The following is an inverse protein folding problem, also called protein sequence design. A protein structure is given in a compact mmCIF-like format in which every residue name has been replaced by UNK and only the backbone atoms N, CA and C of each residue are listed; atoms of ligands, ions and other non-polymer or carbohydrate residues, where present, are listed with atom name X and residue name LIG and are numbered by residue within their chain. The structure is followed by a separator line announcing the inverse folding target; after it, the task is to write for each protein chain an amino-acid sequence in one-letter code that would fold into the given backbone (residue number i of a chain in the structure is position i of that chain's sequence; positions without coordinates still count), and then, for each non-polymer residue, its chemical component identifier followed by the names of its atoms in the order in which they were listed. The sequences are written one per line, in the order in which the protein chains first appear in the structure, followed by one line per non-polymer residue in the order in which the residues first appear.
data_IF_285171162826
#
_entry.id   IF_285171162826
#
_cell.length_a   1.000
_cell.length_b   1.000
_cell.length_c   1.000
_cell.angle_alpha   90.00
_cell.angle_beta   90.00
_cell.angle_gamma   90.00
#
_symmetry.space_group_name_H-M   'P 1'
#
loop_
_entity.id
_entity.type
_entity.pdbx_description
1 polymer ?
#
# COMPACT_ATOMS: atom_id res chain seq x y z
N UNK A 1 -45.16 -47.34 28.56
CA UNK A 1 -43.20 -46.86 28.13
C UNK A 1 -43.36 -45.63 27.46
N UNK A 2 -44.25 -44.72 27.83
CA UNK A 2 -44.72 -43.46 27.30
C UNK A 2 -44.33 -42.11 27.42
N UNK A 3 -43.85 -41.92 29.11
CA UNK A 3 -43.59 -40.65 29.62
C UNK A 3 -42.50 -40.09 29.75
N UNK A 4 -41.87 -40.83 29.08
CA UNK A 4 -40.29 -39.79 28.70
C UNK A 4 -40.39 -39.10 27.36
N UNK A 5 -41.23 -39.38 26.18
CA UNK A 5 -41.57 -39.12 25.43
C UNK A 5 -42.00 -37.87 25.24
N UNK A 6 -42.74 -37.26 26.55
CA UNK A 6 -43.52 -35.80 26.84
C UNK A 6 -42.78 -35.05 26.99
N UNK A 7 -41.45 -34.86 27.72
CA UNK A 7 -40.65 -33.76 28.48
C UNK A 7 -39.43 -33.54 27.45
N UNK A 8 -39.73 -33.94 26.29
CA UNK A 8 -38.91 -33.49 25.25
C UNK A 8 -39.24 -32.46 24.49
N UNK A 9 -40.96 -32.31 24.42
CA UNK A 9 -41.40 -31.45 23.92
C UNK A 9 -41.28 -30.13 24.37
N UNK A 10 -40.66 -29.68 25.41
CA UNK A 10 -40.32 -28.60 26.21
C UNK A 10 -39.95 -27.38 25.92
N UNK A 11 -40.45 -26.06 25.68
CA UNK A 11 -39.72 -24.49 25.30
C UNK A 11 -38.95 -24.59 24.01
N UNK A 12 -39.20 -25.01 23.05
CA UNK A 12 -39.07 -23.83 21.81
C UNK A 12 -39.41 -22.69 21.79
N UNK A 13 -39.03 -21.78 22.81
CA UNK A 13 -38.75 -20.63 22.75
C UNK A 13 -38.28 -19.75 21.46
N UNK A 14 -38.98 -19.88 20.20
CA UNK A 14 -38.97 -19.10 18.72
C UNK A 14 -38.23 -17.98 19.13
N UNK A 15 -37.30 -17.69 18.70
CA UNK A 15 -36.22 -16.10 18.51
C UNK A 15 -37.81 -15.07 17.94
N UNK A 16 -38.14 -13.95 18.67
CA UNK A 16 -39.38 -13.38 18.00
C UNK A 16 -38.54 -12.42 16.78
N UNK A 17 -39.07 -11.83 15.92
CA UNK A 17 -38.61 -11.07 14.45
C UNK A 17 -38.76 -9.88 14.93
N UNK A 18 -39.11 -9.35 16.05
CA UNK A 18 -39.13 -8.13 16.55
C UNK A 18 -37.48 -7.74 17.54
N UNK A 19 -37.17 -8.76 17.98
CA UNK A 19 -35.91 -8.95 18.61
C UNK A 19 -34.64 -8.84 17.60
N UNK A 20 -35.11 -9.70 16.58
CA UNK A 20 -34.22 -9.70 14.83
C UNK A 20 -34.18 -8.67 14.49
N UNK A 21 -35.31 -7.64 14.35
CA UNK A 21 -35.02 -6.33 13.72
C UNK A 21 -34.34 -5.25 14.69
N UNK A 22 -34.26 -5.27 15.81
CA UNK A 22 -33.87 -4.70 16.83
C UNK A 22 -32.56 -4.72 16.68
N UNK A 23 -31.69 -5.96 16.68
CA UNK A 23 -30.78 -5.99 16.34
C UNK A 23 -29.90 -6.03 14.79
N UNK A 24 -30.42 -5.62 13.67
CA UNK A 24 -30.12 -5.42 12.84
C UNK A 24 -29.79 -3.93 12.29
N UNK A 25 -31.06 -3.45 12.95
CA UNK A 25 -31.25 -1.74 12.79
C UNK A 25 -29.69 -1.32 13.74
N UNK A 26 -29.48 -1.73 15.14
CA UNK A 26 -28.74 -1.14 15.47
C UNK A 26 -27.02 -1.53 14.48
N UNK A 27 -26.92 -3.00 13.73
CA UNK A 27 -25.93 -3.50 13.36
C UNK A 27 -25.66 -2.48 12.16
N UNK A 28 -26.54 -1.85 11.42
CA UNK A 28 -27.07 -0.83 10.50
C UNK A 28 -26.56 0.01 10.74
N UNK A 29 -26.50 1.00 11.86
CA UNK A 29 -26.17 1.90 12.35
C UNK A 29 -24.66 1.87 12.54
N UNK A 30 -24.30 1.54 13.15
CA UNK A 30 -22.97 0.88 13.21
C UNK A 30 -22.17 0.50 12.17
N UNK A 31 -22.58 -0.02 11.03
CA UNK A 31 -22.27 -0.18 9.58
C UNK A 31 -22.06 1.40 8.86
N UNK A 32 -23.31 1.90 9.53
CA UNK A 32 -23.05 3.35 8.21
C UNK A 32 -21.63 4.08 8.69
N UNK A 33 -21.15 4.07 10.05
CA UNK A 33 -20.11 4.65 10.29
C UNK A 33 -18.85 4.11 10.17
N UNK A 34 -19.30 2.82 10.83
CA UNK A 34 -17.62 2.06 10.60
C UNK A 34 -17.49 1.58 9.18
N UNK A 35 -18.13 1.52 8.15
CA UNK A 35 -17.37 1.56 6.69
C UNK A 35 -16.72 2.49 5.95
N UNK A 36 -17.30 3.78 6.02
CA UNK A 36 -16.07 4.77 5.51
C UNK A 36 -14.90 4.97 6.40
N UNK A 37 -15.03 4.81 7.86
CA UNK A 37 -14.00 5.15 8.43
C UNK A 37 -12.77 3.71 8.46
N UNK A 38 -13.09 2.39 8.32
CA UNK A 38 -12.50 1.38 8.33
C UNK A 38 -11.56 1.87 6.59
N UNK A 39 -12.36 2.11 5.59
CA UNK A 39 -12.15 2.18 4.53
C UNK A 39 -10.71 3.54 4.06
N UNK A 40 -11.15 4.57 4.95
CA UNK A 40 -9.80 5.20 4.87
C UNK A 40 -8.74 4.87 5.70
N UNK A 41 -8.78 4.17 6.83
CA UNK A 41 -7.54 3.61 7.83
C UNK A 41 -7.13 2.54 6.96
N UNK A 42 -8.13 1.67 6.16
CA UNK A 42 -7.49 0.82 5.24
C UNK A 42 -6.36 1.55 3.87
N UNK A 43 -7.40 2.79 3.56
CA UNK A 43 -6.44 3.08 1.90
C UNK A 43 -4.83 4.15 2.59
N UNK A 44 -4.87 4.87 3.90
CA UNK A 44 -4.01 5.20 4.02
C UNK A 44 -2.84 4.10 4.64
N UNK A 45 -3.57 2.88 5.31
CA UNK A 45 -2.52 1.92 5.53
C UNK A 45 -1.50 1.02 4.45
N UNK A 46 -2.44 1.10 3.61
CA UNK A 46 -2.03 0.69 2.28
C UNK A 46 -0.61 1.38 1.46
N UNK A 47 -1.08 3.07 1.34
CA UNK A 47 -0.45 3.86 1.17
C UNK A 47 1.16 4.20 1.95
N UNK A 48 0.89 3.88 3.18
CA UNK A 48 1.97 3.88 3.86
C UNK A 48 3.26 2.51 3.85
N UNK A 49 2.10 1.89 3.50
CA UNK A 49 3.47 0.11 3.42
C UNK A 49 3.47 0.73 1.95
N UNK A 50 3.00 1.20 1.33
CA UNK A 50 3.86 1.55 -0.41
C UNK A 50 4.97 2.21 -0.07
N UNK A 51 4.98 3.57 0.85
CA UNK A 51 6.20 4.26 0.96
C UNK A 51 7.14 3.52 2.04
N UNK A 52 6.87 2.48 2.51
CA UNK A 52 7.91 1.73 3.23
C UNK A 52 8.31 0.49 2.00
N UNK A 53 7.87 0.09 1.04
CA UNK A 53 8.91 -0.72 0.26
C UNK A 53 9.28 0.39 -0.84
N UNK A 54 9.16 1.65 -1.17
CA UNK A 54 9.55 2.52 -1.44
C UNK A 54 11.01 2.83 -0.64
N UNK A 55 11.19 2.80 0.48
CA UNK A 55 12.40 2.61 1.36
C UNK A 55 13.05 2.38 1.58
N UNK A 56 12.21 0.34 1.35
CA UNK A 56 13.67 -0.66 1.14
C UNK A 56 14.00 -0.53 -0.15
N UNK A 57 13.55 -0.52 -1.44
CA UNK A 57 13.62 -0.30 -2.49
C UNK A 57 15.07 0.54 -2.92
N UNK A 58 14.97 1.55 -1.60
CA UNK A 58 16.38 2.77 -1.89
C UNK A 58 17.59 2.54 -1.06
N UNK A 59 17.28 1.18 -0.37
CA UNK A 59 17.71 1.16 0.69
C UNK A 59 19.03 -0.01 0.10
N UNK A 60 18.06 -0.66 -1.17
CA UNK A 60 18.77 -1.79 -1.82
C UNK A 60 19.86 -1.22 -2.87
N UNK A 61 18.84 0.09 -3.60
CA UNK A 61 19.75 0.44 -4.25
C UNK A 61 21.23 1.19 -3.94
N UNK A 62 21.06 1.75 -2.68
CA UNK A 62 22.23 2.32 -2.15
C UNK A 62 23.31 1.06 -1.89
N UNK A 63 22.80 -0.19 -1.65
CA UNK A 63 23.65 -1.14 -1.24
C UNK A 63 24.57 -1.61 -2.61
N UNK A 64 23.63 -1.76 -3.82
CA UNK A 64 23.75 -1.70 -4.68
C UNK A 64 24.92 -1.08 -5.47
N UNK A 65 24.97 0.72 -5.38
CA UNK A 65 25.89 1.24 -5.41
C UNK A 65 27.39 1.40 -4.97
N UNK A 66 27.12 0.82 -3.73
CA UNK A 66 28.19 0.62 -2.44
C UNK A 66 29.28 -0.49 -3.07
N UNK A 67 28.24 -1.81 -3.56
CA UNK A 67 28.87 -3.00 -3.76
C UNK A 67 29.91 -3.04 -5.16
N UNK A 68 29.02 -2.32 -6.18
CA UNK A 68 28.78 -2.72 -7.61
C UNK A 68 29.27 -1.29 -8.44
N UNK A 69 28.88 -0.25 -7.89
CA UNK A 69 29.59 1.27 -8.50
C UNK A 69 30.21 1.61 -7.20
N UNK A 70 31.24 1.17 -6.82
CA UNK A 70 32.60 1.38 -6.02
C UNK A 70 31.50 2.54 -5.11
N UNK A 71 30.84 3.34 -4.95
CA UNK A 71 30.14 3.94 -4.03
C UNK A 71 29.83 5.12 -4.72
N UNK A 72 29.96 5.29 -6.36
CA UNK A 72 29.68 6.40 -7.10
C UNK A 72 28.14 6.05 -7.37
N UNK A 73 27.46 6.81 -6.95
CA UNK A 73 25.88 7.76 -7.37
C UNK A 73 25.48 8.33 -7.91
N UNK A 74 26.46 8.79 -9.07
CA UNK A 74 26.43 9.66 -10.32
C UNK A 74 25.90 9.06 -11.15
N UNK A 75 25.74 7.78 -11.55
CA UNK A 75 24.83 6.88 -12.37
C UNK A 75 23.42 7.00 -12.24
N UNK A 76 22.91 8.12 -12.90
CA UNK A 76 21.74 8.88 -12.86
C UNK A 76 19.95 7.90 -12.61
N UNK A 77 20.32 6.52 -12.60
CA UNK A 77 19.18 6.28 -12.35
C UNK A 77 19.79 4.64 -12.45
N UNK A 78 19.07 3.80 -11.35
CA UNK A 78 18.78 2.95 -11.06
C UNK A 78 17.67 2.09 -11.00
N UNK A 79 17.83 1.23 -12.25
CA UNK A 79 16.61 0.24 -12.69
C UNK A 79 16.18 -0.62 -11.54
N UNK A 80 15.13 -1.03 -11.03
CA UNK A 80 14.75 -1.90 -10.15
C UNK A 80 14.40 -3.67 -10.28
N UNK A 81 13.82 -3.57 -11.59
CA UNK A 81 14.08 -5.07 -12.03
C UNK A 81 14.82 -5.52 -12.71
N UNK A 82 15.94 -4.45 -13.51
CA UNK A 82 17.13 -5.68 -13.83
C UNK A 82 17.91 -5.11 -13.58
N UNK A 83 17.99 -4.14 -12.12
CA UNK A 83 19.36 -4.15 -11.56
C UNK A 83 19.20 -5.08 -9.85
N UNK A 84 18.28 -4.56 -9.64
CA UNK A 84 18.06 -5.04 -8.29
C UNK A 84 17.75 -6.07 -8.14
N UNK A 85 16.21 -6.56 -8.67
CA UNK A 85 16.03 -7.76 -8.37
C UNK A 85 16.48 -9.14 -9.29
N UNK A 86 17.25 -8.48 -10.80
CA UNK A 86 17.86 -9.03 -11.45
C UNK A 86 19.33 -9.84 -10.53
N UNK A 87 19.43 -9.26 -9.58
CA UNK A 87 20.99 -9.10 -9.10
C UNK A 87 20.69 -9.40 -7.60
N UNK A 88 19.87 -10.12 -7.41
CA UNK A 88 18.88 -10.50 -6.14
C UNK A 88 19.21 -9.63 -4.63
N UNK A 89 19.10 -8.16 -4.95
CA UNK A 89 18.82 -7.34 -3.67
C UNK A 89 18.06 -7.12 -3.51
N UNK A 90 16.77 -7.34 -4.58
CA UNK A 90 15.56 -7.38 -3.99
C UNK A 90 14.80 -8.69 -4.41
N UNK A 91 13.59 -8.94 -3.99
CA UNK A 91 12.77 -10.26 -4.31
C UNK A 91 12.36 -9.83 -5.34
N UNK A 92 12.46 -10.76 -6.71
CA UNK A 92 11.43 -10.71 -8.03
C UNK A 92 9.98 -10.90 -7.87
N UNK A 93 9.37 -10.64 -6.85
CA UNK A 93 7.98 -11.18 -6.31
C UNK A 93 7.44 -9.87 -5.10
N UNK A 94 8.10 -8.92 -5.26
CA UNK A 94 7.75 -8.02 -4.74
C UNK A 94 6.55 -7.70 -5.44
N UNK A 95 5.07 -7.15 -4.59
CA UNK A 95 3.87 -6.35 -4.80
C UNK A 95 3.87 -5.61 -4.14
N UNK A 96 2.54 -4.62 -4.53
CA UNK A 96 2.26 -3.08 -4.49
C UNK A 96 1.20 -3.34 -3.25
N UNK A 97 1.25 -3.44 -1.61
CA UNK A 97 0.45 -3.50 -1.08
C UNK A 97 -1.10 -2.90 -1.34
N UNK A 98 -0.77 -1.44 -1.78
CA UNK A 98 -1.76 -0.49 -2.59
C UNK A 98 -2.87 -1.54 -3.51
N UNK A 99 -2.13 -1.87 -4.77
CA UNK A 99 -3.20 -2.61 -5.57
C UNK A 99 -2.90 -4.01 -5.50
N UNK A 100 -1.94 -4.33 -4.82
CA UNK A 100 -1.82 -6.05 -4.96
C UNK A 100 -1.09 -6.70 -6.35
N UNK A 101 -0.88 -5.97 -7.24
CA UNK A 101 -0.29 -5.76 -8.17
C UNK A 101 1.20 -6.14 -8.16
N UNK A 102 2.03 -7.00 -8.62
CA UNK A 102 3.60 -7.32 -8.79
C UNK A 102 4.23 -5.82 -9.42
N UNK A 103 5.50 -5.58 -8.88
CA UNK A 103 6.31 -4.60 -9.40
C UNK A 103 6.96 -4.49 -10.90
N UNK A 104 6.44 -4.23 -12.07
CA UNK A 104 6.74 -4.22 -13.12
C UNK A 104 7.84 -3.32 -13.53
N UNK A 105 7.61 -2.76 -12.95
CA UNK A 105 9.20 -1.45 -13.16
C UNK A 105 9.22 -0.50 -12.07
N UNK A 106 10.34 -0.08 -12.05
CA UNK A 106 10.78 0.82 -10.77
C UNK A 106 12.35 1.44 -11.01
N UNK A 107 12.47 2.82 -10.60
CA UNK A 107 13.35 3.28 -10.80
C UNK A 107 13.88 4.16 -9.26
N UNK A 108 15.27 4.33 -9.22
CA UNK A 108 15.66 4.81 -8.54
C UNK A 108 16.71 5.88 -8.53
N UNK A 109 16.51 7.29 -8.62
CA UNK A 109 17.23 8.65 -9.62
C UNK A 109 18.15 9.26 -8.42
N UNK A 110 19.23 9.10 -8.91
CA UNK A 110 20.39 10.43 -7.55
C UNK A 110 20.52 11.15 -8.57
N UNK A 111 21.16 12.56 -8.04
CA UNK A 111 21.23 13.92 -8.35
C UNK A 111 22.70 13.79 -8.18
N UNK A 112 23.64 14.33 -8.98
CA UNK A 112 25.23 14.74 -9.80
C UNK A 112 25.82 14.84 -8.11
N UNK A 113 25.32 15.15 -7.22
CA UNK A 113 26.08 14.91 -5.61
C UNK A 113 25.37 13.60 -4.93
N UNK A 114 24.69 12.60 -5.29
CA UNK A 114 24.44 11.49 -4.46
C UNK A 114 23.27 11.65 -3.80
N UNK A 115 22.65 12.52 -3.82
CA UNK A 115 20.92 12.92 -3.03
C UNK A 115 20.39 12.45 -3.81
N UNK A 116 18.89 11.62 -3.05
CA UNK A 116 17.45 10.98 -4.04
C UNK A 116 16.98 12.26 -4.29
N UNK A 117 16.47 11.47 -5.52
CA UNK A 117 15.56 12.61 -6.26
C UNK A 117 14.17 12.16 -6.12
N UNK A 118 14.10 10.91 -6.59
CA UNK A 118 12.89 10.09 -6.26
C UNK A 118 13.13 8.40 -6.35
N UNK A 119 12.18 7.86 -5.75
CA UNK A 119 11.92 6.53 -5.72
C UNK A 119 10.94 6.18 -6.60
N UNK A 120 10.61 5.72 -8.19
CA UNK A 120 9.92 5.23 -8.73
C UNK A 120 9.19 3.95 -8.93
N UNK A 121 7.65 3.45 -8.81
CA UNK A 121 7.41 1.85 -8.61
C UNK A 121 5.90 1.94 -9.26
N UNK A 122 6.44 1.23 -10.42
CA UNK A 122 4.71 0.99 -11.13
C UNK A 122 4.51 -0.14 -10.94
N UNK A 123 3.05 -0.92 -11.38
CA UNK A 123 2.31 -1.96 -11.40
C UNK A 123 2.01 -2.23 -13.03
N UNK A 124 1.73 -1.44 -13.37
CA UNK A 124 1.33 -1.23 -14.89
C UNK A 124 1.59 -0.59 -16.10
N UNK A 125 3.13 0.02 -15.82
CA UNK A 125 3.79 0.73 -16.97
C UNK A 125 5.16 0.34 -17.11
N UNK A 126 5.91 0.70 -18.20
CA UNK A 126 7.59 1.28 -18.11
C UNK A 126 7.75 1.97 -17.65
N UNK A 127 6.71 3.62 -18.30
CA UNK A 127 7.19 4.63 -17.56
C UNK A 127 6.39 5.18 -16.57
N UNK A 128 7.04 5.56 -15.35
CA UNK A 128 6.85 5.78 -14.00
C UNK A 128 5.99 6.93 -14.16
N UNK A 129 5.03 7.25 -13.71
CA UNK A 129 3.83 8.61 -13.60
C UNK A 129 4.33 9.65 -12.71
N UNK A 130 4.27 10.90 -12.53
CA UNK A 130 4.63 11.61 -11.48
C UNK A 130 3.87 11.09 -9.94
N UNK A 131 2.71 10.88 -10.08
CA UNK A 131 1.91 10.00 -8.90
C UNK A 131 2.93 8.84 -8.52
N UNK A 132 3.33 7.97 -9.22
CA UNK A 132 4.01 7.15 -8.89
C UNK A 132 5.63 7.15 -8.06
N UNK A 133 5.65 8.14 -8.16
CA UNK A 133 7.50 8.88 -7.69
C UNK A 133 7.06 9.52 -6.03
N UNK A 134 8.10 8.40 -5.62
CA UNK A 134 8.53 8.62 -4.18
C UNK A 134 9.30 9.75 -3.57
N UNK A 135 9.00 11.20 -3.26
CA UNK A 135 10.10 12.28 -3.11
C UNK A 135 11.06 11.59 -2.00
N UNK A 136 12.12 11.94 -2.09
CA UNK A 136 12.85 12.07 -0.48
C UNK A 136 11.71 12.82 1.01
N UNK A 137 11.46 13.42 1.01
CA UNK A 137 10.03 14.27 1.67
C UNK A 137 9.07 13.62 2.07
N UNK A 138 8.84 12.67 0.88
CA UNK A 138 7.46 11.35 0.97
C UNK A 138 8.11 10.43 1.83
N UNK A 139 9.14 10.25 1.80
CA UNK A 139 10.24 8.98 2.42
C UNK A 139 10.31 9.31 3.86
N UNK A 140 11.00 10.21 3.89
CA UNK A 140 11.48 10.88 5.48
C UNK A 140 10.18 10.89 6.38
N UNK A 141 9.05 11.55 6.08
CA UNK A 141 8.15 11.80 6.76
C UNK A 141 7.21 10.88 7.41
N UNK A 142 7.17 9.85 6.39
CA UNK A 142 6.51 7.94 6.35
C UNK A 142 4.58 8.41 6.37
N UNK A 143 4.76 9.96 5.42
CA UNK A 143 3.53 10.35 5.34
C UNK A 143 2.94 10.84 4.23
N UNK A 144 1.95 10.08 3.35
CA UNK A 144 1.54 10.34 1.93
C UNK A 144 0.96 11.84 1.79
N UNK A 145 2.00 12.85 1.45
CA UNK A 145 1.89 14.00 1.16
C UNK A 145 0.19 13.95 -0.08
N UNK A 146 -1.03 14.11 0.39
CA UNK A 146 -2.13 14.43 -0.18
C UNK A 146 -1.84 15.40 -1.62
N UNK A 147 -2.33 14.81 -2.57
CA UNK A 147 -2.49 15.38 -4.01
C UNK A 147 -1.71 16.62 -3.75
N UNK A 148 -0.58 16.93 -4.75
CA UNK A 148 -0.21 18.13 -5.36
C UNK A 148 -1.09 18.38 -6.59
N UNK A 149 -2.49 19.32 -6.98
CA UNK A 149 -2.53 19.60 -8.60
C UNK A 149 -1.69 20.81 -8.84
N UNK A 150 -1.12 19.98 -10.02
CA UNK A 150 -0.43 21.11 -10.51
C UNK A 150 -1.35 21.73 -11.06
N UNK A 151 -1.15 23.20 -11.00
CA UNK A 151 -1.48 24.25 -11.45
C UNK A 151 -0.10 25.17 -12.53
N UNK A 152 -0.80 24.40 -13.66
CA UNK A 152 0.43 24.87 -15.02
C UNK A 152 -0.64 26.62 -14.97
N UNK A 153 0.20 27.55 -14.49
CA UNK A 153 -0.32 28.57 -15.35
C UNK A 153 1.12 29.46 -15.87
N UNK A 154 1.16 28.98 -16.97
CA UNK A 154 2.45 29.31 -17.52
C UNK A 154 1.90 30.66 -18.63
N UNK A 155 2.02 31.47 -17.86
CA UNK A 155 2.43 33.02 -18.34
C UNK A 155 3.64 33.57 -18.89
N UNK A 156 3.39 33.33 -20.77
CA UNK A 156 4.51 34.12 -21.38
C UNK A 156 3.85 33.85 -22.87
#
# INVERSE_FOLDING_TARGET
MTAVLKRLKKDEKGFTLIELLAVIVILGIIAAIAIPVISNIMNKSREKSDIATAQQIYDAARMYIATENNGDFKSKSINVVTELMAKNYLDSNLTLPSTKEKIKAGEVKFDTNGNLLYVGISANDETISDDEKYTPEKLKDGKSSSGGTSNNNSNT
#
